data_IF_084007691429
#
_entry.id   IF_084007691429
#
_cell.length_a   1.000
_cell.length_b   1.000
_cell.length_c   1.000
_cell.angle_alpha   90.00
_cell.angle_beta   90.00
_cell.angle_gamma   90.00
#
_symmetry.space_group_name_H-M   'P 1'
#
loop_
_entity.id
_entity.type
_entity.pdbx_description
1 polymer ?
#
# COMPACT_ATOMS: atom_id res chain seq x y z
N UNK A 1 -19.03 45.62 -44.92
CA UNK A 1 -18.96 45.53 -43.68
C UNK A 1 -19.35 44.04 -43.37
N UNK A 2 -18.45 42.87 -43.33
CA UNK A 2 -18.45 41.84 -43.06
C UNK A 2 -18.56 41.87 -41.58
N UNK A 3 -19.47 41.34 -40.61
CA UNK A 3 -19.27 41.25 -39.05
C UNK A 3 -19.23 39.64 -39.37
N UNK A 4 -17.90 39.26 -38.38
CA UNK A 4 -17.88 38.18 -38.44
C UNK A 4 -18.38 37.88 -36.62
N UNK A 5 -19.45 37.17 -36.86
CA UNK A 5 -20.17 36.74 -35.41
C UNK A 5 -18.82 35.84 -34.63
N UNK A 6 -18.16 35.99 -33.44
CA UNK A 6 -17.42 35.29 -32.75
C UNK A 6 -18.23 34.49 -32.11
N UNK A 7 -18.62 33.34 -32.27
CA UNK A 7 -19.19 32.22 -31.37
C UNK A 7 -18.25 31.69 -30.01
N UNK A 8 -18.46 32.39 -29.15
CA UNK A 8 -17.59 31.87 -27.78
C UNK A 8 -18.33 31.05 -27.75
N UNK A 9 -17.65 29.49 -27.97
CA UNK A 9 -17.57 28.64 -27.60
C UNK A 9 -17.26 28.40 -25.79
N UNK A 10 -18.09 28.00 -25.64
CA UNK A 10 -18.18 28.09 -24.13
C UNK A 10 -16.69 27.11 -23.43
N UNK A 11 -16.43 27.61 -22.34
CA UNK A 11 -14.67 26.87 -21.73
C UNK A 11 -15.13 25.85 -21.87
N UNK A 12 -14.94 24.51 -22.11
CA UNK A 12 -15.22 23.31 -21.79
C UNK A 12 -14.28 23.21 -20.54
N UNK A 13 -14.88 22.75 -19.22
CA UNK A 13 -13.90 22.28 -17.30
C UNK A 13 -12.75 21.61 -18.13
N UNK A 14 -11.60 21.79 -17.89
CA UNK A 14 -10.79 20.58 -18.07
C UNK A 14 -10.80 19.76 -16.77
N UNK A 15 -11.67 19.57 -16.30
CA UNK A 15 -11.42 18.91 -14.85
C UNK A 15 -12.53 17.49 -15.42
N UNK A 16 -12.24 16.41 -14.65
CA UNK A 16 -12.81 15.11 -15.16
C UNK A 16 -14.59 15.15 -14.01
N UNK A 17 -15.43 14.99 -14.87
CA UNK A 17 -17.15 14.87 -14.41
C UNK A 17 -17.23 13.38 -14.04
N UNK A 18 -17.42 13.25 -12.38
CA UNK A 18 -17.81 11.91 -11.80
C UNK A 18 -19.44 11.59 -11.68
N UNK A 19 -19.71 10.88 -12.32
CA UNK A 19 -21.22 10.46 -12.07
C UNK A 19 -21.61 9.66 -11.11
N UNK A 20 -22.00 9.87 -9.72
CA UNK A 20 -22.58 9.02 -8.44
C UNK A 20 -23.61 8.91 -8.39
N UNK A 21 -23.98 7.19 -8.00
CA UNK A 21 -25.23 6.83 -7.71
C UNK A 21 -25.67 7.19 -6.50
N UNK A 22 -26.49 7.51 -6.19
CA UNK A 22 -27.50 7.45 -4.34
C UNK A 22 -28.19 6.45 -4.30
N UNK A 23 -28.22 6.20 -3.54
CA UNK A 23 -29.62 5.66 -3.17
C UNK A 23 -30.78 6.55 -2.54
N UNK A 24 -31.65 5.47 -2.36
CA UNK A 24 -33.08 5.84 -2.50
C UNK A 24 -32.98 6.74 -1.19
N UNK A 25 -32.79 6.29 -0.15
CA UNK A 25 -32.60 6.67 1.16
C UNK A 25 -31.12 7.28 1.50
N UNK A 26 -31.29 8.67 0.96
CA UNK A 26 -29.85 9.43 1.07
C UNK A 26 -29.76 10.21 2.27
N UNK A 27 -28.75 9.78 2.64
CA UNK A 27 -28.52 10.30 4.22
C UNK A 27 -27.68 11.22 4.56
N UNK A 28 -27.14 12.35 3.21
CA UNK A 28 -26.44 13.54 2.92
C UNK A 28 -27.41 14.02 1.79
N UNK A 29 -27.47 15.42 1.50
CA UNK A 29 -28.08 16.33 0.51
C UNK A 29 -26.44 15.93 -0.23
N UNK A 30 -26.74 15.92 -1.49
CA UNK A 30 -25.82 16.17 -2.57
C UNK A 30 -25.01 17.27 -3.32
N UNK A 31 -26.12 18.15 -3.12
CA UNK A 31 -25.42 19.57 -3.75
C UNK A 31 -24.45 20.02 -2.25
N UNK A 32 -24.64 19.43 -1.20
CA UNK A 32 -23.48 19.84 -0.15
C UNK A 32 -22.33 19.25 -0.21
N UNK A 33 -22.18 17.88 -0.58
CA UNK A 33 -21.34 17.25 -1.11
C UNK A 33 -20.32 17.43 -2.41
N UNK A 34 -21.32 17.68 -3.19
CA UNK A 34 -20.84 18.34 -4.95
C UNK A 34 -20.06 19.84 -4.44
N UNK A 35 -20.69 20.91 -3.55
CA UNK A 35 -20.36 22.00 -3.30
C UNK A 35 -18.29 21.59 -2.77
N UNK A 36 -18.28 20.65 -2.04
CA UNK A 36 -17.19 20.69 -1.27
C UNK A 36 -16.03 20.00 -2.26
N UNK A 37 -16.42 19.22 -3.00
CA UNK A 37 -15.87 18.41 -4.03
C UNK A 37 -15.21 19.40 -5.08
N UNK A 38 -16.69 20.45 -5.68
CA UNK A 38 -16.10 21.05 -6.64
C UNK A 38 -14.98 22.27 -6.31
N UNK A 39 -15.04 22.95 -4.86
CA UNK A 39 -14.42 24.05 -4.25
C UNK A 39 -13.12 23.39 -4.21
N UNK A 40 -12.51 22.44 -3.86
CA UNK A 40 -11.37 21.81 -3.47
C UNK A 40 -10.44 20.66 -4.39
N UNK A 41 -11.34 20.08 -5.53
CA UNK A 41 -10.81 19.35 -6.61
C UNK A 41 -11.06 20.14 -8.49
N UNK A 42 -10.30 19.54 -9.27
CA UNK A 42 -10.92 19.90 -10.16
C UNK A 42 -11.94 18.78 -10.89
N UNK A 43 -12.54 18.11 -10.38
CA UNK A 43 -13.77 16.95 -10.38
C UNK A 43 -15.22 18.09 -10.24
N UNK A 44 -15.68 17.48 -11.17
CA UNK A 44 -17.40 17.86 -11.52
C UNK A 44 -17.81 16.28 -10.66
N UNK A 45 -18.80 17.03 -9.79
CA UNK A 45 -19.42 15.54 -9.78
C UNK A 45 -21.09 15.98 -9.55
N UNK A 46 -21.69 14.79 -10.75
CA UNK A 46 -22.95 14.56 -10.85
C UNK A 46 -23.77 13.47 -10.11
N UNK A 47 -25.36 14.05 -10.33
CA UNK A 47 -26.06 12.64 -9.91
C UNK A 47 -26.21 11.85 -11.26
N UNK A 48 -26.07 10.60 -11.29
CA UNK A 48 -26.02 9.56 -11.97
C UNK A 48 -27.83 9.33 -12.26
N UNK A 49 -28.20 9.27 -13.73
CA UNK A 49 -29.37 8.94 -14.24
C UNK A 49 -28.90 7.52 -14.26
N UNK A 50 -29.99 6.58 -13.27
CA UNK A 50 -29.67 5.45 -13.26
C UNK A 50 -31.72 4.59 -13.02
N UNK A 51 -31.64 3.64 -13.97
CA UNK A 51 -32.80 3.03 -13.82
C UNK A 51 -33.05 2.49 -12.40
N UNK A 52 -34.34 2.62 -11.63
CA UNK A 52 -35.50 2.80 -10.25
C UNK A 52 -34.64 1.30 -10.06
N UNK A 53 -34.71 0.43 -10.81
CA UNK A 53 -34.79 -1.18 -10.36
C UNK A 53 -32.76 -1.49 -10.15
N UNK A 54 -32.13 -0.98 -10.49
CA UNK A 54 -30.85 -0.82 -10.87
C UNK A 54 -29.79 -0.69 -9.69
N UNK A 55 -29.09 -1.80 -9.74
CA UNK A 55 -27.97 -2.21 -7.54
C UNK A 55 -27.06 -1.19 -8.06
N UNK A 56 -26.40 -0.57 -6.74
CA UNK A 56 -24.93 0.01 -7.30
C UNK A 56 -24.01 -0.46 -7.74
N UNK A 57 -23.67 -2.10 -7.83
CA UNK A 57 -23.12 -3.07 -8.40
C UNK A 57 -23.40 -3.07 -10.26
N UNK A 58 -24.68 -3.06 -10.39
CA UNK A 58 -24.81 -3.35 -11.51
C UNK A 58 -24.74 -1.63 -12.22
N UNK A 59 -24.96 -0.85 -11.85
CA UNK A 59 -24.95 0.90 -12.69
C UNK A 59 -23.61 1.25 -12.91
N UNK A 60 -22.11 0.62 -12.62
CA UNK A 60 -21.18 0.89 -12.90
C UNK A 60 -20.67 -0.29 -13.91
N UNK A 61 -21.36 -1.62 -13.51
CA UNK A 61 -20.90 -2.48 -14.61
C UNK A 61 -21.44 -2.05 -15.79
N UNK A 62 -22.76 -1.14 -15.74
CA UNK A 62 -23.23 -0.75 -17.14
C UNK A 62 -23.19 0.59 -18.05
N UNK A 63 -21.55 1.44 -17.11
CA UNK A 63 -21.39 2.89 -17.43
C UNK A 63 -22.68 3.77 -16.95
N UNK A 64 -23.78 3.86 -16.36
CA UNK A 64 -24.57 4.35 -15.58
C UNK A 64 -24.48 5.08 -14.62
N UNK A 65 -23.10 5.18 -14.23
CA UNK A 65 -22.42 5.55 -13.18
C UNK A 65 -21.06 5.78 -13.11
N UNK A 66 -20.33 6.33 -12.08
CA UNK A 66 -18.72 6.02 -12.06
C UNK A 66 -18.12 5.94 -10.57
N UNK A 67 -19.33 6.60 -9.64
CA UNK A 67 -19.18 6.13 -8.02
C UNK A 67 -20.27 5.24 -7.81
N UNK A 68 -20.29 4.80 -6.86
CA UNK A 68 -21.23 4.37 -5.97
C UNK A 68 -20.99 3.84 -4.76
N UNK A 69 -21.47 3.66 -3.58
CA UNK A 69 -21.32 3.21 -2.54
C UNK A 69 -21.85 1.52 -2.54
N UNK A 70 -21.28 0.50 -2.18
CA UNK A 70 -21.04 -1.15 -2.05
C UNK A 70 -20.47 -1.66 -1.21
N UNK A 71 -21.48 -2.39 -0.15
CA UNK A 71 -21.63 -3.23 0.88
C UNK A 71 -19.83 -4.10 0.53
N UNK A 72 -18.89 -4.05 1.47
CA UNK A 72 -18.51 -5.04 1.22
C UNK A 72 -17.98 -6.35 1.70
N UNK A 73 -19.28 -7.14 1.30
CA UNK A 73 -19.84 -8.37 0.95
C UNK A 73 -20.06 -8.89 -0.17
N UNK A 74 -20.30 -7.67 -1.04
CA UNK A 74 -20.39 -8.19 -2.54
C UNK A 74 -19.57 -8.63 -2.72
N UNK A 75 -19.84 -10.21 -4.25
CA UNK A 75 -18.63 -10.60 -4.29
C UNK A 75 -17.45 -10.13 -5.65
N UNK A 76 -16.28 -9.98 -5.90
CA UNK A 76 -15.70 -9.61 -6.71
C UNK A 76 -16.03 -9.80 -8.21
N UNK A 77 -16.03 -7.89 -8.39
CA UNK A 77 -16.56 -8.29 -10.17
C UNK A 77 -15.36 -7.49 -10.70
N UNK A 78 -14.99 -7.77 -12.18
CA UNK A 78 -14.22 -7.09 -12.65
C UNK A 78 -14.25 -5.79 -13.14
N UNK A 79 -13.43 -5.13 -13.54
CA UNK A 79 -13.10 -3.82 -13.56
C UNK A 79 -13.97 -2.97 -12.83
N UNK A 80 -14.10 -3.61 -11.07
CA UNK A 80 -14.49 -2.46 -10.31
C UNK A 80 -13.01 -2.63 -9.55
N UNK A 81 -13.14 -1.19 -8.79
CA UNK A 81 -11.82 -0.65 -7.97
C UNK A 81 -12.38 -0.20 -6.32
N UNK A 82 -12.20 -0.17 -5.11
CA UNK A 82 -12.27 0.52 -4.31
C UNK A 82 -11.27 1.74 -4.21
N UNK A 83 -11.95 3.11 -3.86
CA UNK A 83 -11.89 4.15 -3.42
C UNK A 83 -10.79 4.28 -2.21
N UNK A 84 -12.03 3.81 -0.80
CA UNK A 84 -11.93 3.97 0.35
C UNK A 84 -13.04 3.43 0.79
N UNK A 85 -12.97 2.84 2.57
CA UNK A 85 -13.58 2.97 3.12
C UNK A 85 -14.75 3.74 3.48
N UNK A 86 -16.25 3.89 3.70
CA UNK A 86 -16.79 5.30 4.13
C UNK A 86 -17.19 5.65 5.68
N UNK A 87 -18.31 4.24 5.80
CA UNK A 87 -18.90 4.11 7.16
C UNK A 87 -19.22 2.87 7.14
N UNK A 88 -19.76 2.28 8.39
CA UNK A 88 -20.08 1.16 8.77
C UNK A 88 -21.55 1.01 8.29
N UNK A 89 -22.06 0.45 7.79
CA UNK A 89 -23.61 0.04 7.18
C UNK A 89 -24.08 -1.20 8.22
N UNK A 90 -25.13 -0.35 9.10
CA UNK A 90 -25.84 -1.27 10.19
C UNK A 90 -27.43 -1.68 9.69
N UNK A 91 -27.66 -3.13 9.66
CA UNK A 91 -29.04 -3.29 9.37
C UNK A 91 -29.90 -3.00 10.73
N UNK A 92 -30.66 -2.34 10.20
CA UNK A 92 -32.32 -2.10 10.97
C UNK A 92 -33.42 -2.79 10.35
N UNK A 93 -33.36 -3.67 11.24
CA UNK A 93 -34.66 -4.76 10.80
C UNK A 93 -36.04 -4.08 11.53
N UNK A 94 -36.87 -4.04 10.80
CA UNK A 94 -38.23 -3.70 11.14
C UNK A 94 -39.47 -4.46 10.80
N UNK A 95 -40.37 -5.03 11.71
CA UNK A 95 -41.05 -5.76 11.52
C UNK A 95 -42.68 -5.26 11.49
N UNK A 96 -44.05 -5.53 10.61
CA UNK A 96 -44.98 -4.83 10.97
C UNK A 96 -45.89 -5.68 12.61
N UNK A 97 -45.94 -4.41 12.97
CA UNK A 97 -47.10 -4.73 13.92
C UNK A 97 -47.97 -6.01 14.52
N UNK A 98 -48.55 -5.95 13.18
CA UNK A 98 -49.57 -6.78 13.27
C UNK A 98 -49.49 -8.28 12.58
N UNK A 99 -48.12 -8.08 12.34
CA UNK A 99 -47.68 -9.34 12.22
C UNK A 99 -47.52 -10.81 13.03
N UNK A 100 -46.89 -10.50 14.14
CA UNK A 100 -46.96 -11.97 15.01
C UNK A 100 -47.94 -11.12 16.21
N UNK A 101 -48.83 -10.02 16.33
CA UNK A 101 -49.47 -9.75 17.16
C UNK A 101 -51.59 -10.86 16.83
N UNK A 102 -50.98 -11.09 15.47
CA UNK A 102 -52.41 -11.56 15.29
C UNK A 102 -51.82 -13.49 15.31
N UNK A 103 -51.11 -13.65 15.45
CA UNK A 103 -50.38 -15.36 15.29
C UNK A 103 -49.09 -14.94 16.60
N UNK A 104 -48.78 -15.61 17.48
CA UNK A 104 -47.43 -15.67 17.99
C UNK A 104 -46.66 -16.99 17.84
N UNK A 105 -47.15 -17.84 17.19
CA UNK A 105 -46.71 -19.15 16.31
C UNK A 105 -46.68 -19.04 14.86
N UNK A 106 -46.57 -17.75 14.27
CA UNK A 106 -46.95 -17.38 13.01
C UNK A 106 -45.21 -17.58 12.19
N UNK A 107 -44.85 -18.38 11.27
CA UNK A 107 -43.83 -18.99 10.47
C UNK A 107 -43.40 -17.88 9.94
N UNK A 108 -42.33 -17.35 9.55
CA UNK A 108 -41.60 -17.11 8.53
C UNK A 108 -41.98 -16.93 7.00
N UNK A 109 -42.77 -18.90 6.90
CA UNK A 109 -43.12 -19.34 5.69
C UNK A 109 -44.30 -17.74 5.32
N UNK A 110 -44.28 -17.39 3.24
CA UNK A 110 -44.91 -16.41 2.97
C UNK A 110 -44.15 -15.07 3.26
N UNK A 111 -43.55 -15.10 4.09
CA UNK A 111 -43.03 -13.51 4.40
C UNK A 111 -42.64 -12.59 3.32
N UNK A 112 -42.72 -11.21 3.29
CA UNK A 112 -42.92 -10.21 2.32
C UNK A 112 -41.70 -9.33 3.20
N UNK A 113 -40.16 -9.46 2.17
CA UNK A 113 -39.14 -8.26 2.88
C UNK A 113 -39.11 -7.69 1.50
N UNK A 114 -39.36 -6.15 2.32
CA UNK A 114 -38.65 -5.01 1.61
C UNK A 114 -37.22 -4.28 1.81
N UNK A 115 -36.74 -4.91 0.38
CA UNK A 115 -34.88 -3.96 0.92
C UNK A 115 -34.76 -2.73 0.60
N UNK A 116 -34.68 -1.95 1.36
CA UNK A 116 -34.35 -1.15 0.99
C UNK A 116 -33.27 -0.50 0.40
N UNK A 117 -33.02 0.60 -0.16
CA UNK A 117 -31.48 0.52 -1.19
C UNK A 117 -30.87 -0.27 -1.86
N UNK A 118 -32.19 -0.94 -2.40
CA UNK A 118 -31.37 -2.31 -2.72
C UNK A 118 -30.39 -3.03 -2.56
N UNK A 119 -29.90 -2.67 -1.18
CA UNK A 119 -28.76 -3.31 -0.46
C UNK A 119 -28.34 -5.01 -0.58
N UNK A 120 -27.34 -5.70 -1.30
CA UNK A 120 -26.94 -6.53 -1.63
C UNK A 120 -26.48 -7.32 -0.56
N UNK A 121 -26.06 -6.81 0.98
CA UNK A 121 -25.83 -7.11 2.35
C UNK A 121 -27.42 -7.62 2.65
N UNK A 122 -28.77 -6.59 2.87
CA UNK A 122 -30.05 -7.24 3.09
C UNK A 122 -30.89 -8.42 1.94
N UNK A 123 -30.24 -8.59 1.03
CA UNK A 123 -30.57 -9.75 0.16
C UNK A 123 -30.01 -10.96 0.51
N UNK A 124 -28.71 -11.02 0.78
CA UNK A 124 -27.74 -11.76 1.56
C UNK A 124 -27.89 -12.14 2.86
N UNK A 125 -28.69 -11.24 3.72
CA UNK A 125 -29.05 -11.55 5.31
C UNK A 125 -30.56 -12.25 5.11
N UNK A 126 -31.04 -11.61 4.13
CA UNK A 126 -32.48 -12.49 3.90
C UNK A 126 -32.38 -13.94 3.86
N UNK A 127 -31.64 -14.21 2.47
CA UNK A 127 -31.21 -15.68 2.22
C UNK A 127 -30.96 -16.30 2.77
N UNK A 128 -29.75 -16.00 3.97
CA UNK A 128 -29.06 -16.41 5.14
C UNK A 128 -29.90 -17.03 6.03
N UNK A 129 -30.95 -16.08 6.45
CA UNK A 129 -31.42 -16.55 7.44
C UNK A 129 -32.87 -17.49 6.95
N UNK A 130 -33.43 -17.26 5.98
CA UNK A 130 -34.44 -18.17 5.58
C UNK A 130 -34.20 -19.50 5.03
N UNK A 131 -32.86 -19.60 4.50
CA UNK A 131 -32.32 -21.06 4.35
C UNK A 131 -32.03 -21.75 5.68
N UNK A 132 -31.40 -20.77 6.14
CA UNK A 132 -31.14 -21.35 7.76
C UNK A 132 -32.46 -21.91 8.66
N UNK A 133 -33.86 -21.24 8.61
CA UNK A 133 -34.92 -21.65 9.13
C UNK A 133 -35.64 -22.79 8.37
N UNK A 134 -34.81 -23.17 7.14
CA UNK A 134 -35.82 -24.36 6.08
C UNK A 134 -36.33 -23.93 5.49
N UNK A 135 -36.38 -22.69 4.90
CA UNK A 135 -37.24 -22.07 3.67
C UNK A 135 -36.56 -22.52 2.79
N UNK A 136 -37.05 -22.48 1.70
CA UNK A 136 -36.60 -22.39 0.24
C UNK A 136 -37.03 -20.77 -0.34
N UNK A 137 -36.88 -20.41 -1.30
CA UNK A 137 -36.89 -19.07 -2.36
C UNK A 137 -38.67 -18.95 -2.93
N UNK A 138 -39.28 -20.08 -2.89
CA UNK A 138 -40.54 -19.43 -3.34
C UNK A 138 -41.19 -19.88 -1.96
N UNK A 139 -40.71 -19.95 -1.17
CA UNK A 139 -41.48 -19.66 0.37
C UNK A 139 -41.45 -18.63 0.95
N UNK A 140 -41.20 -17.12 0.51
CA UNK A 140 -40.79 -16.36 0.56
C UNK A 140 -41.05 -15.33 -0.82
N UNK A 141 -40.92 -13.64 -0.38
CA UNK A 141 -40.76 -12.72 -1.31
C UNK A 141 -39.83 -11.71 -0.46
N UNK A 142 -38.82 -11.35 -1.65
CA UNK A 142 -38.10 -10.15 -1.79
C UNK A 142 -38.26 -9.45 -2.68
N UNK A 143 -38.46 -7.66 -2.32
CA UNK A 143 -38.90 -7.01 -3.09
C UNK A 143 -37.81 -5.67 -2.78
N UNK A 144 -37.72 -4.85 -4.18
CA UNK A 144 -37.18 -3.47 -3.66
C UNK A 144 -37.80 -2.65 -3.48
N UNK A 145 -39.50 -2.71 -3.47
CA UNK A 145 -39.87 -1.59 -3.61
C UNK A 145 -41.04 -1.78 -2.21
N UNK A 146 -40.96 -1.42 -1.71
CA UNK A 146 -42.13 -0.70 -0.39
C UNK A 146 -43.53 -1.18 -0.72
N UNK A 147 -44.16 -2.08 -0.41
CA UNK A 147 -45.61 -2.24 -0.91
C UNK A 147 -46.67 -2.40 0.49
N UNK A 148 -47.45 -1.69 0.61
CA UNK A 148 -48.10 -1.33 1.85
C UNK A 148 -49.33 -2.09 1.82
N UNK A 149 -49.47 -2.58 3.24
CA UNK A 149 -50.46 -3.76 3.54
C UNK A 149 -50.05 -5.45 3.05
N UNK A 150 -48.90 -5.32 2.19
CA UNK A 150 -47.94 -6.70 2.05
C UNK A 150 -47.07 -6.63 2.41
N UNK A 151 -46.21 -5.66 2.98
CA UNK A 151 -44.53 -5.64 3.45
C UNK A 151 -44.67 -6.20 4.69
N UNK A 152 -43.81 -7.72 4.83
CA UNK A 152 -44.09 -7.98 6.50
C UNK A 152 -42.81 -7.44 7.15
N UNK A 153 -41.35 -7.35 6.89
CA UNK A 153 -40.39 -6.53 7.10
C UNK A 153 -39.97 -5.79 6.59
N UNK A 154 -38.92 -4.62 7.17
CA UNK A 154 -38.20 -3.74 6.16
C UNK A 154 -37.06 -4.26 6.63
N UNK A 155 -36.15 -4.34 5.56
CA UNK A 155 -34.63 -4.83 5.68
C UNK A 155 -33.77 -3.36 5.39
N UNK A 156 -32.99 -2.53 6.23
CA UNK A 156 -32.34 -1.71 5.72
C UNK A 156 -31.09 -1.39 6.14
N UNK A 157 -30.14 -1.51 5.60
CA UNK A 157 -28.58 -1.61 5.70
C UNK A 157 -27.92 0.38 5.22
N UNK A 158 -27.88 0.42 6.41
CA UNK A 158 -27.32 1.86 6.13
C UNK A 158 -27.00 2.66 7.46
N UNK A 159 -26.25 3.72 7.75
CA UNK A 159 -25.45 4.16 8.87
C UNK A 159 -26.60 4.31 10.21
N UNK A 160 -26.48 4.61 11.18
CA UNK A 160 -26.88 4.81 12.10
C UNK A 160 -27.04 6.09 12.40
N UNK A 161 -28.49 6.62 12.34
CA UNK A 161 -29.00 8.17 11.88
C UNK A 161 -30.56 8.59 12.43
N UNK A 162 -30.56 8.54 13.89
CA UNK A 162 -31.48 9.20 14.16
C UNK A 162 -32.30 10.34 13.87
N UNK A 163 -31.91 11.24 12.92
CA UNK A 163 -32.28 12.60 11.90
C UNK A 163 -33.07 12.12 10.83
N UNK A 164 -32.55 10.88 10.54
CA UNK A 164 -32.89 10.43 8.99
C UNK A 164 -33.72 9.02 9.16
N UNK A 165 -35.10 9.09 9.40
CA UNK A 165 -35.43 7.58 9.81
C UNK A 165 -36.85 7.28 8.74
N UNK A 166 -36.60 8.12 7.78
CA UNK A 166 -37.12 7.83 6.66
C UNK A 166 -37.40 6.47 5.46
N UNK A 167 -36.74 6.14 5.95
CA UNK A 167 -36.85 4.51 5.58
C UNK A 167 -37.54 3.46 6.42
N UNK A 168 -38.13 4.01 7.99
CA UNK A 168 -39.11 3.28 8.80
C UNK A 168 -40.66 3.65 7.99
N UNK A 169 -41.54 2.35 8.40
CA UNK A 169 -43.00 3.25 7.79
C UNK A 169 -43.70 3.32 9.03
N UNK A 170 -44.74 3.88 9.33
CA UNK A 170 -45.61 3.85 9.98
C UNK A 170 -46.31 2.11 9.96
N UNK A 171 -46.57 1.70 11.51
CA UNK A 171 -47.29 0.59 11.47
C UNK A 171 -46.08 -0.73 12.02
N UNK A 172 -45.14 0.09 11.84
CA UNK A 172 -43.66 -1.09 11.84
C UNK A 172 -42.69 -1.02 13.37
N UNK A 173 -42.49 -1.71 13.95
CA UNK A 173 -41.34 -1.73 15.00
C UNK A 173 -40.14 -2.20 14.89
N UNK A 174 -39.25 -1.82 15.31
CA UNK A 174 -37.51 -2.24 14.94
C UNK A 174 -37.55 -3.46 15.85
N UNK A 175 -36.81 -4.57 15.03
CA UNK A 175 -36.80 -6.10 16.03
C UNK A 175 -34.89 -5.94 16.02
N UNK A 176 -34.65 -6.47 17.16
CA UNK A 176 -33.83 -6.91 17.39
C UNK A 176 -33.27 -8.49 17.41
N UNK A 177 -32.14 -9.16 16.83
CA UNK A 177 -31.82 -10.28 16.81
C UNK A 177 -31.43 -11.15 17.78
N UNK A 178 -31.58 -10.63 19.30
CA UNK A 178 -31.78 -11.40 20.23
C UNK A 178 -32.60 -11.36 20.79
N UNK A 179 -33.84 -11.74 20.01
CA UNK A 179 -35.16 -12.01 20.61
C UNK A 179 -35.30 -13.04 21.30
N UNK A 180 -35.84 -13.18 22.19
CA UNK A 180 -35.65 -14.49 23.13
C UNK A 180 -35.98 -15.63 22.54
N UNK A 181 -37.07 -15.36 21.76
CA UNK A 181 -38.05 -16.50 20.83
C UNK A 181 -37.27 -17.27 19.90
N UNK A 182 -36.03 -16.67 19.80
CA UNK A 182 -35.07 -16.93 18.54
C UNK A 182 -33.96 -17.70 19.21
N UNK A 183 -34.22 -19.16 18.85
CA UNK A 183 -33.19 -20.32 19.36
C UNK A 183 -32.17 -20.15 18.77
N UNK A 184 -31.73 -19.32 17.85
CA UNK A 184 -30.51 -19.18 17.21
C UNK A 184 -29.74 -17.94 17.48
N UNK A 185 -30.25 -17.07 18.33
CA UNK A 185 -29.37 -15.90 18.53
C UNK A 185 -27.98 -15.78 18.38
N UNK A 186 -27.41 -16.72 19.49
CA UNK A 186 -26.11 -16.63 19.52
C UNK A 186 -25.16 -16.93 17.91
N UNK A 187 -25.94 -17.73 17.04
CA UNK A 187 -25.76 -17.43 15.29
C UNK A 187 -25.28 -15.77 15.15
N UNK A 188 -26.22 -15.33 15.65
CA UNK A 188 -25.83 -13.37 14.95
C UNK A 188 -25.08 -13.01 15.96
N UNK A 189 -24.53 -13.41 16.94
CA UNK A 189 -23.41 -12.65 17.81
C UNK A 189 -22.24 -13.54 17.61
N UNK A 190 -21.83 -14.80 17.06
CA UNK A 190 -20.53 -15.28 16.95
C UNK A 190 -20.43 -15.57 15.56
N UNK A 191 -21.42 -16.75 15.10
CA UNK A 191 -21.64 -16.98 13.81
C UNK A 191 -21.83 -16.52 12.84
N UNK A 192 -22.11 -15.49 12.45
CA UNK A 192 -22.72 -14.78 11.07
C UNK A 192 -21.72 -14.34 9.92
N UNK A 193 -20.66 -14.17 10.80
CA UNK A 193 -19.57 -13.41 9.91
C UNK A 193 -18.96 -15.23 8.77
N UNK A 194 -19.25 -16.22 9.24
CA UNK A 194 -18.59 -17.66 8.97
C UNK A 194 -19.23 -17.52 7.78
N UNK A 195 -20.64 -17.14 7.99
CA UNK A 195 -21.90 -17.83 6.39
C UNK A 195 -21.77 -16.70 5.89
N UNK A 196 -21.55 -15.65 6.45
CA UNK A 196 -21.56 -14.41 5.66
C UNK A 196 -20.39 -13.34 5.74
N UNK A 197 -19.25 -13.36 5.09
CA UNK A 197 -18.13 -12.66 4.93
C UNK A 197 -18.04 -11.29 4.90
N UNK A 198 -17.74 -10.52 5.94
CA UNK A 198 -17.68 -9.07 5.74
C UNK A 198 -19.03 -8.76 7.03
N UNK A 199 -19.84 -9.62 7.29
CA UNK A 199 -20.83 -9.40 8.22
C UNK A 199 -20.42 -9.34 9.56
N UNK A 200 -20.52 -8.34 10.88
CA UNK A 200 -20.05 -8.70 12.34
C UNK A 200 -21.24 -8.42 12.96
N UNK A 201 -21.57 -8.80 14.19
CA UNK A 201 -22.53 -8.58 15.25
C UNK A 201 -21.98 -7.18 15.69
N UNK A 202 -22.81 -6.19 15.72
CA UNK A 202 -23.13 -4.99 16.33
C UNK A 202 -24.54 -4.83 17.16
N UNK A 203 -24.25 -3.69 18.48
CA UNK A 203 -25.48 -3.09 18.63
C UNK A 203 -25.67 -1.67 18.77
N UNK A 204 -26.99 -1.59 18.41
CA UNK A 204 -27.67 -0.66 18.22
C UNK A 204 -28.10 -0.17 19.74
N UNK A 205 -27.15 1.12 20.22
CA UNK A 205 -27.47 1.22 22.23
C UNK A 205 -29.33 1.47 21.60
N UNK A 206 -29.66 1.65 22.86
CA UNK A 206 -31.31 1.78 23.33
C UNK A 206 -31.48 3.53 23.44
N UNK A 207 -32.35 3.72 22.88
CA UNK A 207 -32.98 5.28 22.97
C UNK A 207 -32.10 5.75 21.79
N UNK A 208 -31.58 4.96 20.45
CA UNK A 208 -31.01 5.82 19.83
C UNK A 208 -31.97 6.55 18.36
N UNK A 209 -33.07 5.79 18.80
CA UNK A 209 -34.20 6.31 17.28
C UNK A 209 -35.36 6.44 18.67
N UNK A 210 -36.10 7.70 18.13
CA UNK A 210 -37.46 8.00 18.61
C UNK A 210 -38.30 7.11 18.06
N UNK A 211 -38.19 5.92 17.14
CA UNK A 211 -39.34 5.07 16.83
C UNK A 211 -39.89 3.36 17.73
N UNK A 212 -40.60 3.07 17.69
CA UNK A 212 -41.28 1.42 18.56
C UNK A 212 -40.12 0.51 18.31
N UNK A 213 -39.73 0.03 19.51
CA UNK A 213 -38.72 -0.74 19.44
C UNK A 213 -37.14 -0.96 19.62
N UNK A 214 -37.47 0.30 19.93
CA UNK A 214 -35.75 0.81 20.34
C UNK A 214 -35.28 1.36 21.75
N UNK A 215 -36.38 0.97 22.38
CA UNK A 215 -36.64 1.19 24.01
C UNK A 215 -35.33 0.48 24.82
N UNK A 216 -35.16 -0.78 23.78
CA UNK A 216 -33.97 -1.66 24.57
C UNK A 216 -32.60 -1.70 23.28
N UNK A 217 -31.10 -1.71 23.71
CA UNK A 217 -30.57 -2.25 22.88
C UNK A 217 -30.88 -3.25 21.75
N UNK A 218 -30.27 -3.14 20.69
CA UNK A 218 -31.08 -4.26 19.41
C UNK A 218 -29.70 -5.03 19.07
N UNK A 219 -29.33 -6.16 19.54
CA UNK A 219 -28.45 -6.66 18.16
C UNK A 219 -28.35 -6.75 17.25
N UNK A 220 -28.04 -6.54 16.30
CA UNK A 220 -27.85 -6.43 14.70
C UNK A 220 -26.49 -7.07 14.41
N UNK A 221 -26.45 -6.46 12.89
CA UNK A 221 -25.37 -7.34 12.08
C UNK A 221 -25.27 -6.15 11.50
N UNK A 222 -23.46 -5.52 11.02
CA UNK A 222 -23.26 -4.88 10.13
C UNK A 222 -22.07 -5.09 9.25
N UNK A 223 -21.69 -4.12 8.06
CA UNK A 223 -21.01 -4.65 6.74
C UNK A 223 -20.28 -3.26 6.46
N UNK A 224 -19.35 -3.20 6.22
CA UNK A 224 -18.37 -1.69 5.96
C UNK A 224 -18.87 -1.63 4.52
N UNK A 225 -18.53 -0.45 4.13
CA UNK A 225 -19.27 -0.09 3.11
C UNK A 225 -18.31 1.21 2.53
N UNK A 226 -17.60 0.48 1.32
CA UNK A 226 -16.90 0.94 0.23
C UNK A 226 -17.53 1.97 -0.58
N UNK A 227 -16.47 3.31 -0.52
CA UNK A 227 -16.67 4.19 -2.46
C UNK A 227 -16.20 3.27 -2.99
N UNK A 228 -16.79 3.16 -3.90
CA UNK A 228 -16.03 2.10 -5.53
C UNK A 228 -16.21 2.59 -6.65
N UNK A 229 -15.31 2.70 -7.46
CA UNK A 229 -15.46 3.17 -8.89
C UNK A 229 -15.25 2.17 -10.08
N UNK A 230 -14.86 2.28 -11.20
CA UNK A 230 -14.85 1.59 -12.22
C UNK A 230 -13.29 1.43 -12.61
N UNK A 231 -12.70 0.47 -12.85
CA UNK A 231 -11.03 0.81 -13.46
C UNK A 231 -10.43 1.69 -14.25
N UNK A 232 -11.72 2.20 -15.33
CA UNK A 232 -11.46 2.45 -16.52
C UNK A 232 -11.22 4.45 -16.19
N UNK A 233 -11.98 5.21 -14.62
CA UNK A 233 -12.06 5.86 -14.53
C UNK A 233 -10.47 6.25 -13.98
N UNK A 234 -9.97 8.06 -14.67
CA UNK A 234 -8.82 8.39 -14.47
C UNK A 234 -8.08 8.38 -13.31
N UNK A 235 -6.79 8.12 -12.79
CA UNK A 235 -6.25 7.73 -12.23
C UNK A 235 -5.79 9.44 -11.32
N UNK A 236 -5.45 9.86 -12.13
CA UNK A 236 -5.72 11.64 -11.47
C UNK A 236 -7.30 11.88 -10.99
N UNK A 237 -8.24 11.74 -11.53
CA UNK A 237 -9.45 11.85 -10.86
C UNK A 237 -9.68 11.30 -9.60
N UNK A 238 -9.16 10.15 -9.58
CA UNK A 238 -9.42 9.43 -7.77
C UNK A 238 -8.06 9.75 -7.23
N UNK A 239 -7.00 10.33 -7.69
CA UNK A 239 -6.43 10.69 -6.55
C UNK A 239 -6.76 11.65 -5.85
N UNK A 240 -7.45 12.94 -6.47
CA UNK A 240 -7.98 13.48 -6.12
C UNK A 240 -9.13 14.22 -5.32
N UNK A 241 -9.82 12.90 -6.32
CA UNK A 241 -11.02 12.65 -4.72
C UNK A 241 -10.69 12.01 -3.50
N UNK A 242 -9.61 10.91 -3.68
CA UNK A 242 -9.21 10.42 -2.46
C UNK A 242 -8.89 11.67 -1.53
N UNK A 243 -7.71 12.63 -2.13
CA UNK A 243 -6.97 13.46 -1.43
C UNK A 243 -8.11 14.56 -0.63
N UNK A 244 -9.48 14.80 -1.31
CA UNK A 244 -10.40 15.73 -1.21
C UNK A 244 -11.30 14.96 -0.16
N UNK A 245 -11.83 14.31 0.00
CA UNK A 245 -12.15 12.93 1.32
C UNK A 245 -11.42 13.09 2.27
N UNK A 246 -10.04 12.76 2.39
CA UNK A 246 -9.19 13.09 3.26
C UNK A 246 -8.61 14.12 3.76
N UNK A 247 -8.44 14.97 3.36
CA UNK A 247 -8.01 16.15 3.75
C UNK A 247 -9.31 16.77 4.28
N UNK A 248 -10.41 17.01 3.36
CA UNK A 248 -11.85 17.77 3.75
C UNK A 248 -12.87 16.93 4.85
N UNK A 249 -12.34 16.13 5.47
CA UNK A 249 -12.70 15.57 6.27
C UNK A 249 -13.69 16.17 7.31
N UNK A 250 -12.84 16.83 8.21
CA UNK A 250 -13.91 17.61 9.06
C UNK A 250 -15.09 18.59 8.93
N UNK A 251 -14.89 19.23 7.32
CA UNK A 251 -16.23 19.99 6.11
C UNK A 251 -17.46 18.77 6.28
N UNK A 252 -16.54 17.60 5.27
CA UNK A 252 -17.77 16.59 5.07
C UNK A 252 -18.40 15.99 6.33
N UNK A 253 -17.52 15.59 7.64
CA UNK A 253 -18.41 15.21 8.66
C UNK A 253 -19.27 16.21 9.31
N UNK A 254 -19.11 17.69 9.55
CA UNK A 254 -20.03 19.04 9.79
C UNK A 254 -21.43 18.73 8.96
N UNK A 255 -21.19 17.95 7.70
CA UNK A 255 -22.38 17.90 6.78
C UNK A 255 -23.57 16.68 7.05
N UNK A 256 -22.35 15.53 6.68
CA UNK A 256 -23.07 14.08 7.49
C UNK A 256 -22.16 13.32 8.51
N UNK A 257 -22.34 13.63 9.70
CA UNK A 257 -21.17 12.63 10.53
C UNK A 257 -21.01 11.09 11.01
N UNK A 258 -22.44 10.77 10.42
CA UNK A 258 -22.58 9.28 10.19
C UNK A 258 -22.15 8.60 9.12
N UNK A 259 -22.03 9.18 8.42
CA UNK A 259 -21.04 8.75 6.86
C UNK A 259 -19.75 9.08 7.00
N UNK A 260 -19.13 10.34 7.50
CA UNK A 260 -17.49 10.83 6.83
C UNK A 260 -16.40 10.91 8.32
N UNK A 261 -17.62 10.71 9.59
CA UNK A 261 -16.48 10.22 10.59
C UNK A 261 -15.72 9.03 10.58
N UNK A 262 -16.01 8.27 10.31
CA UNK A 262 -15.33 7.22 9.76
C UNK A 262 -14.33 6.90 8.83
N UNK A 263 -14.44 7.64 7.57
CA UNK A 263 -13.01 7.88 6.68
C UNK A 263 -12.30 8.20 7.22
N UNK A 264 -10.74 7.35 7.13
CA UNK A 264 -9.46 7.38 7.47
C UNK A 264 -8.54 6.56 6.71
N UNK A 265 -7.23 6.91 6.54
CA UNK A 265 -6.06 6.10 6.16
C UNK A 265 -5.79 4.77 6.85
N UNK A 266 -6.63 4.55 7.65
CA UNK A 266 -5.83 3.36 8.17
C UNK A 266 -6.79 2.44 7.84
N UNK A 267 -6.66 1.78 7.14
CA UNK A 267 -7.07 0.39 6.69
C UNK A 267 -6.37 -0.46 5.98
N UNK A 268 -6.88 -1.97 5.96
CA UNK A 268 -5.65 -2.81 5.20
C UNK A 268 -6.26 -3.03 3.68
N UNK A 269 -5.95 -2.70 2.86
CA UNK A 269 -6.40 -3.27 1.82
C UNK A 269 -6.72 -4.70 1.47
N UNK A 270 -6.63 -5.43 1.93
CA UNK A 270 -6.62 -6.90 1.55
C UNK A 270 -8.12 -7.28 2.09
N UNK A 271 -8.34 -6.73 2.98
CA UNK A 271 -9.64 -6.84 3.53
C UNK A 271 -10.69 -6.04 2.61
N UNK A 272 -10.33 -5.56 1.64
CA UNK A 272 -11.44 -5.35 0.70
C UNK A 272 -11.82 -6.35 -0.60
N UNK A 273 -13.17 -6.28 -0.72
CA UNK A 273 -13.78 -7.79 -1.78
C UNK A 273 -13.18 -6.79 -3.03
N UNK A 274 -13.06 -5.65 -3.21
CA UNK A 274 -12.13 -4.85 -4.29
C UNK A 274 -10.68 -4.46 -4.42
N UNK A 275 -9.62 -4.91 -5.49
CA UNK A 275 -8.48 -4.02 -5.21
C UNK A 275 -8.71 -2.44 -5.59
N UNK A 276 -7.93 -1.78 -4.53
CA UNK A 276 -7.85 -0.70 -4.80
C UNK A 276 -7.47 0.05 -6.20
N UNK A 277 -7.93 1.11 -6.46
CA UNK A 277 -7.75 1.86 -7.77
C UNK A 277 -6.82 2.55 -7.32
N UNK A 278 -5.54 2.46 -8.29
CA UNK A 278 -4.70 3.23 -8.92
C UNK A 278 -4.32 4.57 -8.10
N UNK A 279 -5.21 5.41 -8.57
CA UNK A 279 -5.36 6.98 -8.13
C UNK A 279 -5.52 6.91 -6.60
N UNK A 280 -6.09 5.94 -5.65
CA UNK A 280 -6.57 6.29 -4.71
C UNK A 280 -5.04 5.30 -3.67
N UNK A 281 -4.53 4.37 -4.63
CA UNK A 281 -2.94 4.00 -4.06
C UNK A 281 -2.27 5.16 -3.90
N UNK A 282 -1.83 5.64 -4.84
CA UNK A 282 -1.19 6.61 -5.07
C UNK A 282 -1.45 7.59 -4.15
N UNK A 283 -2.89 8.03 -3.29
CA UNK A 283 -2.47 8.85 -2.71
C UNK A 283 -2.57 8.41 -0.80
N UNK A 284 -2.70 7.39 -1.00
CA UNK A 284 -2.71 6.37 0.24
C UNK A 284 -1.42 6.28 0.62
N UNK A 285 -0.19 5.97 -0.51
CA UNK A 285 0.96 5.43 -0.06
C UNK A 285 2.05 6.56 -0.59
N UNK A 286 1.34 7.75 -0.25
CA UNK A 286 2.34 8.85 -0.85
C UNK A 286 3.02 9.55 -0.01
N UNK A 287 3.16 9.14 1.50
CA UNK A 287 4.26 9.44 2.18
C UNK A 287 4.95 8.05 2.85
N UNK A 288 4.64 6.72 1.90
CA UNK A 288 5.65 5.91 2.25
C UNK A 288 7.08 6.48 1.15
N UNK A 289 8.43 5.50 1.97
CA UNK A 289 9.24 5.86 1.51
C UNK A 289 9.95 5.30 0.59
N UNK A 290 10.25 6.00 -0.40
CA UNK A 290 10.64 5.80 -2.00
C UNK A 290 11.32 4.74 -1.96
N UNK A 291 11.67 4.06 -3.15
CA UNK A 291 12.93 2.69 -3.14
C UNK A 291 14.04 3.54 -2.42
N UNK A 292 14.72 4.44 -2.98
CA UNK A 292 16.31 5.35 -2.76
C UNK A 292 15.78 5.72 -1.09
N UNK A 293 15.19 6.12 -0.65
CA UNK A 293 14.69 7.03 0.32
C UNK A 293 14.95 5.65 1.31
N UNK A 294 14.32 4.80 1.13
CA UNK A 294 14.52 3.45 2.31
C UNK A 294 15.55 2.62 2.00
N UNK A 295 16.81 2.85 1.09
CA UNK A 295 17.60 1.92 0.87
C UNK A 295 18.68 3.18 1.23
N UNK A 296 18.80 4.08 1.47
CA UNK A 296 19.57 5.13 1.48
C UNK A 296 21.06 5.20 1.93
N UNK A 297 20.49 5.28 3.63
CA UNK A 297 21.31 4.43 4.49
C UNK A 297 22.46 3.33 4.11
N UNK A 298 21.64 2.16 3.79
CA UNK A 298 22.36 0.96 3.13
C UNK A 298 23.31 1.30 1.97
N UNK A 299 23.07 1.90 1.30
CA UNK A 299 23.98 2.69 0.30
C UNK A 299 25.08 3.61 0.34
N UNK A 300 24.88 4.30 1.23
CA UNK A 300 25.62 5.12 2.46
C UNK A 300 26.63 3.98 3.15
N UNK A 301 26.35 2.88 3.92
CA UNK A 301 27.27 1.79 4.32
C UNK A 301 28.02 1.67 3.48
N UNK A 302 27.41 1.18 2.06
CA UNK A 302 28.26 0.68 0.53
C UNK A 302 29.35 1.42 0.41
N UNK A 303 28.93 2.44 -0.04
CA UNK A 303 29.71 3.85 -0.53
C UNK A 303 30.93 3.60 0.51
N UNK A 304 30.83 3.55 2.04
CA UNK A 304 31.60 3.52 3.11
C UNK A 304 32.55 2.10 2.81
N UNK A 305 32.19 1.43 2.50
CA UNK A 305 32.98 0.27 2.17
C UNK A 305 33.96 0.08 1.37
N UNK A 306 33.12 0.59 0.21
CA UNK A 306 33.80 1.04 -0.88
C UNK A 306 34.72 1.23 -0.77
N UNK A 307 34.86 2.89 -0.42
CA UNK A 307 35.56 3.93 0.01
C UNK A 307 37.21 3.43 0.84
N UNK A 308 37.06 2.42 1.77
CA UNK A 308 37.57 1.55 2.91
C UNK A 308 38.42 0.77 2.14
N UNK A 309 37.42 -0.62 1.23
CA UNK A 309 38.30 -1.31 0.48
C UNK A 309 39.08 -0.50 -0.73
N UNK A 310 39.16 0.45 -1.31
CA UNK A 310 39.85 1.42 -2.17
C UNK A 310 41.17 2.50 -1.25
N UNK A 311 40.57 2.81 -0.06
CA UNK A 311 41.92 3.06 0.68
C UNK A 311 42.45 1.63 0.96
N UNK A 312 42.23 0.77 1.55
CA UNK A 312 43.17 -0.53 1.59
C UNK A 312 44.20 -0.84 0.58
N UNK A 313 43.24 -1.18 -0.54
CA UNK A 313 43.82 -1.63 -1.54
C UNK A 313 44.97 -1.01 -2.07
N UNK A 314 44.84 0.65 -2.17
CA UNK A 314 46.12 1.78 -2.77
C UNK A 314 46.78 1.79 -1.56
N UNK A 315 46.65 1.75 -0.20
CA UNK A 315 47.69 1.49 0.81
C UNK A 315 48.21 0.27 0.57
N UNK A 316 47.94 -1.33 0.35
CA UNK A 316 48.40 -2.02 0.14
C UNK A 316 49.59 -2.18 -0.76
N UNK A 317 49.25 -1.66 -1.99
CA UNK A 317 50.29 -1.21 -3.30
C UNK A 317 51.29 -0.85 -3.09
N UNK A 318 51.17 0.37 -2.79
CA UNK A 318 52.44 1.57 -2.17
C UNK A 318 53.47 0.59 -1.18
N UNK A 319 52.80 0.25 -0.16
CA UNK A 319 53.30 -0.77 1.05
C UNK A 319 54.13 -2.00 0.05
N UNK A 320 53.65 -2.69 -0.64
CA UNK A 320 54.18 -3.55 -1.65
C UNK A 320 55.58 -2.77 -2.59
N UNK A 321 55.44 -1.74 -3.46
CA UNK A 321 56.06 -1.14 -4.23
C UNK A 321 57.25 -0.56 -2.85
N UNK A 322 56.82 0.01 -1.84
CA UNK A 322 58.08 0.62 -0.58
C UNK A 322 59.26 -0.97 -0.41
N UNK A 323 58.49 -2.07 -0.32
CA UNK A 323 59.45 -3.25 0.47
C UNK A 323 60.45 -3.66 -1.04
N UNK A 324 59.73 -3.42 -2.47
CA UNK A 324 61.01 -3.55 -3.43
C UNK A 324 61.95 -2.49 -3.35
N UNK A 325 61.90 -1.23 -3.23
CA UNK A 325 62.71 -0.28 -2.56
C UNK A 325 63.83 -0.59 -1.30
N UNK A 326 62.92 -0.60 -0.29
CA UNK A 326 63.77 -1.21 1.11
C UNK A 326 65.05 -2.33 0.34
N UNK A 327 64.39 -3.50 -0.16
CA UNK A 327 65.54 -4.73 -0.50
C UNK A 327 66.59 -4.35 -1.33
N UNK A 328 66.53 -3.19 -2.41
CA UNK A 328 67.53 -2.69 -3.38
C UNK A 328 68.69 -2.49 -1.92
N UNK A 329 68.32 -1.51 -0.67
CA UNK A 329 69.12 -1.22 -0.32
C UNK A 329 69.92 -1.87 0.92
N UNK A 330 69.38 -3.23 0.67
CA UNK A 330 69.84 -4.32 1.57
C UNK A 330 71.46 -4.87 0.91
N UNK A 331 71.10 -4.95 -0.77
CA UNK A 331 72.35 -5.19 -1.63
C UNK A 331 73.21 -4.38 -1.82
N UNK A 332 72.62 -2.80 -1.72
CA UNK A 332 73.62 -1.71 -1.73
C UNK A 332 74.96 -1.46 -0.05
N UNK A 333 74.33 -2.19 1.11
CA UNK A 333 74.71 -2.28 1.81
C UNK A 333 75.98 -3.66 1.79
N UNK A 334 75.32 -4.79 1.37
CA UNK A 334 76.53 -5.38 1.14
C UNK A 334 77.53 -5.70 0.36
N UNK A 335 77.13 -4.80 -0.93
CA UNK A 335 78.21 -4.50 -1.99
C UNK A 335 79.30 -3.40 -1.14
N UNK A 336 79.14 -2.37 -0.59
CA UNK A 336 79.78 -1.66 0.36
C UNK A 336 80.42 -2.55 1.67
N UNK A 337 80.13 -3.35 1.77
CA UNK A 337 80.64 -4.23 3.25
C UNK A 337 81.89 -4.50 2.40
N UNK A 338 81.16 -5.39 1.45
CA UNK A 338 82.45 -5.78 0.68
C UNK A 338 83.87 -5.02 0.43
N UNK A 339 83.42 -4.00 -0.30
CA UNK A 339 84.41 -2.39 -1.16
C UNK A 339 84.72 -2.60 0.19
N UNK A 340 84.49 -2.09 0.91
CA UNK A 340 84.85 -1.01 2.27
C UNK A 340 85.56 -1.86 3.22
N UNK A 341 85.48 -2.80 3.81
CA UNK A 341 85.23 -4.24 5.07
C UNK A 341 87.17 -4.73 4.76
N UNK A 342 88.11 -3.83 4.74
CA UNK A 342 89.50 -3.71 4.35
C UNK A 342 89.77 -5.24 5.24
N UNK A 343 90.94 -6.07 4.34
CA UNK A 343 92.17 -6.58 4.66
C UNK A 343 91.78 -7.86 5.10
N UNK A 344 90.52 -8.52 5.49
CA UNK A 344 90.59 -9.90 6.08
C UNK A 344 90.25 -11.23 5.29
N UNK A 345 89.56 -11.02 3.93
CA UNK A 345 89.61 -12.00 2.88
C UNK A 345 90.69 -11.21 1.41
N UNK A 346 91.09 -12.44 0.31
CA UNK A 346 91.72 -12.46 -0.20
C UNK A 346 91.03 -11.87 -1.40
N UNK A 347 91.70 -11.30 -2.26
CA UNK A 347 90.45 -10.78 -3.66
C UNK A 347 89.80 -11.59 -4.48
N UNK A 348 90.23 -12.65 -4.25
CA UNK A 348 89.46 -13.85 -5.05
C UNK A 348 88.06 -14.50 -3.98
N UNK A 349 88.56 -14.28 -2.61
CA UNK A 349 87.14 -14.40 -2.07
C UNK A 349 86.10 -13.66 -1.89
N UNK A 350 86.48 -11.88 -1.94
CA UNK A 350 86.00 -10.97 -2.15
C UNK A 350 84.75 -11.11 -4.08
N UNK A 351 85.55 -11.25 -4.90
CA UNK A 351 85.03 -11.64 -6.13
C UNK A 351 84.08 -12.56 -6.00
N UNK A 352 84.48 -13.71 -5.36
CA UNK A 352 83.45 -14.66 -5.20
C UNK A 352 81.87 -14.65 -4.62
N UNK A 353 82.40 -13.49 -3.07
CA UNK A 353 81.39 -12.98 -2.40
C UNK A 353 79.85 -11.82 -3.20
N UNK A 354 80.51 -11.12 -4.28
CA UNK A 354 79.91 -10.02 -4.66
C UNK A 354 79.62 -11.23 -5.97
N UNK A 355 79.79 -12.19 -6.93
CA UNK A 355 79.18 -12.61 -7.54
C UNK A 355 78.13 -13.43 -6.50
N UNK A 356 77.88 -14.24 -5.68
CA UNK A 356 76.66 -14.33 -5.27
C UNK A 356 75.52 -13.65 -4.52
N UNK A 357 76.28 -12.39 -4.13
CA UNK A 357 74.74 -11.09 -3.98
C UNK A 357 74.43 -11.10 -5.06
N UNK A 358 75.46 -10.54 -6.16
CA UNK A 358 74.91 -9.96 -7.76
C UNK A 358 73.57 -11.16 -8.13
N UNK A 359 74.20 -12.58 -8.27
CA UNK A 359 73.25 -13.64 -8.62
C UNK A 359 72.21 -13.33 -7.45
N UNK A 360 72.01 -13.20 -6.40
CA UNK A 360 70.61 -13.23 -5.28
C UNK A 360 70.16 -11.61 -5.74
N UNK A 361 70.50 -10.58 -6.02
CA UNK A 361 69.76 -9.89 -6.79
C UNK A 361 69.27 -10.08 -8.03
N UNK A 362 69.84 -10.50 -8.95
CA UNK A 362 69.16 -10.60 -10.44
C UNK A 362 68.05 -12.32 -9.86
N UNK A 363 68.07 -13.32 -8.98
CA UNK A 363 67.10 -13.50 -8.85
C UNK A 363 66.14 -13.38 -7.88
N UNK A 364 66.29 -12.11 -7.17
CA UNK A 364 65.00 -11.49 -6.55
C UNK A 364 64.77 -10.34 -7.50
N UNK A 365 65.40 -10.41 -8.51
CA UNK A 365 64.40 -9.50 -9.62
C UNK A 365 63.33 -10.25 -10.34
N UNK A 366 63.91 -11.73 -10.95
CA UNK A 366 63.29 -12.70 -11.61
C UNK A 366 62.02 -12.65 -10.56
N UNK A 367 62.52 -12.71 -9.37
CA UNK A 367 60.94 -13.45 -8.67
C UNK A 367 60.12 -12.13 -8.44
N UNK A 368 59.83 -11.01 -8.71
CA UNK A 368 59.67 -9.68 -8.99
C UNK A 368 59.20 -8.83 -7.31
N UNK A 369 60.72 -9.80 -6.61
CA UNK A 369 60.59 -8.87 -4.84
C UNK A 369 61.83 -7.62 -5.30
N UNK A 370 62.45 -7.59 -6.45
CA UNK A 370 63.16 -6.24 -6.87
C UNK A 370 62.16 -5.95 -8.21
N UNK A 371 62.63 -4.59 -8.67
CA UNK A 371 62.03 -3.56 -9.19
C UNK A 371 63.31 -3.50 -10.12
N UNK A 372 63.29 -3.35 -12.09
CA UNK A 372 64.17 -2.94 -12.74
C UNK A 372 64.32 -1.82 -13.36
N UNK A 373 64.39 -0.74 -11.77
CA UNK A 373 64.11 0.59 -12.09
C UNK A 373 65.27 1.16 -11.96
N UNK A 374 65.99 2.86 -11.66
CA UNK A 374 66.66 2.98 -12.12
C UNK A 374 68.25 2.87 -10.66
N UNK A 375 67.12 2.83 -9.43
CA UNK A 375 67.71 1.64 -8.27
C UNK A 375 68.68 0.54 -8.49
N UNK A 376 68.20 0.14 -8.99
CA UNK A 376 68.61 -1.39 -10.04
C UNK A 376 69.72 -1.57 -10.49
N UNK A 377 69.74 -0.49 -11.52
CA UNK A 377 70.82 0.13 -12.64
C UNK A 377 71.99 0.57 -11.88
N UNK A 378 71.77 1.49 -10.63
CA UNK A 378 72.99 1.82 -10.38
C UNK A 378 73.22 0.76 -9.02
N UNK A 379 72.51 -0.37 -8.68
CA UNK A 379 73.03 -1.17 -8.26
C UNK A 379 74.04 -1.99 -9.28
N UNK A 380 74.16 -2.18 -10.40
CA UNK A 380 74.58 -3.32 -11.66
C UNK A 380 75.86 -2.37 -11.77
N UNK A 381 75.76 -1.06 -11.89
CA UNK A 381 76.54 -0.08 -12.22
C UNK A 381 77.63 -0.16 -10.59
N UNK A 382 77.36 -0.32 -9.63
CA UNK A 382 78.28 -0.35 -7.92
C UNK A 382 78.81 -1.71 -8.16
N UNK A 383 77.96 -2.56 -8.52
CA UNK A 383 78.60 -4.03 -9.04
C UNK A 383 79.89 -3.65 -9.86
N UNK A 384 79.79 -3.77 -11.23
CA UNK A 384 80.45 -3.77 -12.29
C UNK A 384 81.77 -2.84 -11.38
N UNK A 385 81.90 -1.13 -10.77
CA UNK A 385 83.08 -0.63 -10.54
C UNK A 385 83.56 -1.35 -9.37
N UNK A 386 82.63 -2.17 -8.35
CA UNK A 386 83.34 -2.43 -6.99
C UNK A 386 83.87 -4.36 -7.73
N UNK A 387 83.95 -4.13 -8.73
CA UNK A 387 84.69 -5.67 -9.41
C UNK A 387 85.64 -5.26 -9.85
N UNK A 388 85.85 -4.40 -11.30
CA UNK A 388 87.24 -3.58 -11.47
C UNK A 388 87.56 -3.11 -10.37
N UNK A 389 87.54 -2.23 -9.52
CA UNK A 389 88.62 -2.25 -7.80
C UNK A 389 89.40 -3.60 -7.66
N UNK A 390 88.35 -4.55 -7.00
CA UNK A 390 89.11 -5.50 -6.74
C UNK A 390 89.93 -6.39 -7.59
N UNK A 391 89.51 -6.43 -8.54
CA UNK A 391 90.57 -6.95 -9.92
C UNK A 391 91.93 -6.48 -9.64
N UNK A 392 91.81 -4.84 -10.12
CA UNK A 392 92.83 -4.22 -9.99
C UNK A 392 94.00 -3.86 -8.92
N UNK A 393 93.14 -4.12 -7.82
CA UNK A 393 94.08 -4.40 -6.38
C UNK A 393 94.61 -5.80 -6.36
N UNK A 394 94.10 -7.06 -6.99
CA UNK A 394 94.61 -8.16 -6.87
C UNK A 394 96.27 -8.43 -7.80
N UNK A 395 95.88 -7.28 -9.26
CA UNK A 395 96.57 -7.77 -9.95
C UNK A 395 98.15 -6.99 -9.63
N UNK A 396 97.89 -5.60 -8.67
CA UNK A 396 98.68 -4.67 -8.14
C UNK A 396 99.81 -5.81 -7.51
N UNK A 397 98.92 -6.79 -6.51
CA UNK A 397 99.73 -7.56 -5.39
C UNK A 397 100.36 -8.84 -5.81
N UNK A 398 100.26 -8.87 -7.19
CA UNK A 398 100.65 -9.97 -8.30
C UNK A 398 102.11 -9.80 -8.82
N UNK A 399 102.54 -8.55 -9.01
CA UNK A 399 103.30 -7.68 -9.48
C UNK A 399 104.93 -7.40 -8.41
#
# INVERSE_FOLDING_TARGET
MLAISLVVTACGYPGSTLRMMITDYRQFEPEALQLVIEEQSSIRFELAEVPLERRPLGALLADEADLALIENNVAFARGIRAILPVFESVLHLAGRDAYFSENLRRTLSGANFYIANRSSAGETFVKLVMHREGYTQDQYRISSAFEDGVTDFIIYFGPINPNNTSWLRDGFSLMSLDDQLNPRRKFYEEGIGYSAPGMKPIMIPALTYDSPGNEEALLTVAVDTLLVTRKEVSESAIYELTKTFLEQKPRLTAIAPHLFSGINESFDPLDLNFPLHPGARSYLERDDPSFIERYAETINMLVYIMFLLISTFLAFARWRDQKKKDRVDIFYKRVFEIRDGGSHLEAEQRLSALYDIEREAFESLIEEKLSANESFRILTDLFAVTKEEIRNERDQVAS
#
